data_IF_058983649758
#
_entry.id   IF_058983649758
#
_cell.length_a   1.000
_cell.length_b   1.000
_cell.length_c   1.000
_cell.angle_alpha   90.00
_cell.angle_beta   90.00
_cell.angle_gamma   90.00
#
_symmetry.space_group_name_H-M   'P 1'
#
loop_
_entity.id
_entity.type
_entity.pdbx_description
1 polymer ?
#
# COMPACT_ATOMS: atom_id res chain seq x y z
N UNK A 1 0.12 -13.52 -16.44
CA UNK A 1 1.28 -13.11 -16.94
C UNK A 1 2.39 -13.96 -16.39
N UNK A 2 3.23 -14.66 -16.65
CA UNK A 2 4.10 -15.75 -16.30
C UNK A 2 5.28 -15.68 -16.66
N UNK A 3 5.87 -15.11 -15.19
CA UNK A 3 7.57 -13.91 -15.78
C UNK A 3 8.36 -15.31 -15.83
N UNK A 4 8.86 -15.45 -17.21
CA UNK A 4 10.22 -16.43 -17.17
C UNK A 4 11.84 -15.47 -16.89
N UNK A 5 12.19 -16.07 -15.28
CA UNK A 5 13.65 -15.85 -14.90
C UNK A 5 14.14 -16.72 -15.74
N UNK A 6 14.99 -16.13 -17.05
CA UNK A 6 16.02 -17.22 -17.27
C UNK A 6 17.29 -16.36 -16.50
N UNK A 7 18.07 -17.62 -15.80
CA UNK A 7 19.47 -17.24 -15.57
C UNK A 7 20.28 -17.69 -16.90
N UNK A 8 21.29 -16.75 -17.56
CA UNK A 8 22.35 -17.16 -18.27
C UNK A 8 23.36 -17.40 -17.82
N UNK A 9 23.61 -18.83 -17.30
CA UNK A 9 24.68 -19.84 -17.34
C UNK A 9 25.02 -20.57 -18.70
N UNK A 10 26.65 -20.49 -18.57
CA UNK A 10 27.13 -21.13 -20.06
C UNK A 10 27.03 -22.60 -19.85
N UNK A 11 26.39 -23.61 -18.94
CA UNK A 11 26.67 -24.36 -18.70
C UNK A 11 25.15 -25.24 -19.25
N UNK A 12 25.30 -26.03 -19.92
CA UNK A 12 24.07 -27.10 -20.58
C UNK A 12 22.95 -27.74 -19.67
N UNK A 13 22.71 -27.14 -18.82
CA UNK A 13 21.80 -27.33 -17.56
C UNK A 13 20.20 -26.49 -18.41
N UNK A 14 19.69 -28.30 -18.09
CA UNK A 14 17.83 -27.50 -18.50
C UNK A 14 17.57 -26.64 -17.54
N UNK A 15 17.04 -25.24 -18.11
CA UNK A 15 16.52 -24.38 -17.39
C UNK A 15 15.70 -25.06 -16.72
N UNK A 16 14.78 -25.02 -15.29
CA UNK A 16 14.05 -24.78 -14.79
C UNK A 16 13.18 -23.34 -14.70
N UNK A 17 11.79 -23.69 -15.15
CA UNK A 17 11.24 -22.50 -14.77
C UNK A 17 10.06 -22.40 -13.60
N UNK A 18 10.40 -21.40 -12.68
CA UNK A 18 9.93 -21.10 -11.47
C UNK A 18 8.87 -20.22 -11.66
N UNK A 19 7.28 -20.51 -11.32
CA UNK A 19 6.44 -19.48 -11.33
C UNK A 19 6.33 -18.92 -9.85
N UNK A 20 6.06 -17.42 -10.47
CA UNK A 20 5.33 -16.74 -9.07
C UNK A 20 4.01 -17.03 -8.85
N UNK A 21 3.94 -16.67 -7.23
CA UNK A 21 2.62 -16.52 -7.16
C UNK A 21 1.56 -16.15 -7.72
N UNK A 22 0.09 -16.15 -7.82
CA UNK A 22 -0.73 -15.58 -8.39
C UNK A 22 -0.85 -13.97 -7.74
N UNK A 23 -1.30 -13.03 -8.60
CA UNK A 23 -0.75 -11.73 -8.62
C UNK A 23 -1.64 -10.95 -7.81
N UNK A 24 -3.06 -12.19 -7.80
CA UNK A 24 -4.05 -11.47 -6.24
C UNK A 24 -3.11 -11.93 -4.86
N UNK A 25 -2.20 -12.72 -4.48
CA UNK A 25 -1.45 -13.64 -3.66
C UNK A 25 -0.48 -12.54 -3.30
N UNK A 26 -0.11 -11.53 -4.28
CA UNK A 26 1.19 -11.09 -4.83
C UNK A 26 0.63 -9.50 -4.12
N UNK A 27 -0.49 -9.07 -4.68
CA UNK A 27 -1.11 -7.85 -3.86
C UNK A 27 -1.98 -7.42 -2.48
N UNK A 28 -2.29 -9.09 -2.15
CA UNK A 28 -2.57 -9.30 -0.75
C UNK A 28 -1.32 -9.20 0.25
N UNK A 29 -0.26 -9.85 -0.03
CA UNK A 29 1.04 -9.46 0.76
C UNK A 29 1.26 -8.58 1.04
N UNK A 30 1.47 -7.68 -0.09
CA UNK A 30 2.01 -5.80 -0.12
C UNK A 30 1.04 -5.49 1.09
N UNK A 31 -0.26 -5.75 0.75
CA UNK A 31 -1.65 -4.61 0.67
C UNK A 31 -2.16 -5.21 2.57
N UNK A 32 -2.24 -6.57 2.36
CA UNK A 32 -2.44 -6.97 3.81
C UNK A 32 -1.58 -7.24 5.06
N UNK A 33 -0.68 -8.09 4.43
CA UNK A 33 0.43 -8.14 5.67
C UNK A 33 1.86 -7.24 5.46
N UNK A 34 1.84 -6.45 4.74
CA UNK A 34 2.59 -5.10 4.87
C UNK A 34 3.91 -5.81 4.28
N UNK A 35 4.23 -7.11 3.10
CA UNK A 35 5.26 -7.52 2.80
C UNK A 35 6.61 -6.95 2.06
N UNK A 36 7.59 -6.33 2.44
CA UNK A 36 8.95 -5.09 2.09
C UNK A 36 9.16 -5.54 1.13
N UNK A 37 9.60 -7.33 1.13
CA UNK A 37 10.41 -7.84 -0.05
C UNK A 37 9.36 -8.51 -0.40
N UNK A 38 8.54 -8.42 -0.57
CA UNK A 38 7.57 -8.43 -2.13
C UNK A 38 7.32 -6.86 -2.79
N UNK A 39 7.03 -6.12 -1.88
CA UNK A 39 6.85 -4.70 -2.83
C UNK A 39 8.05 -4.04 -3.49
N UNK A 40 9.51 -4.46 -2.91
CA UNK A 40 10.49 -3.94 -3.85
C UNK A 40 10.94 -4.89 -4.44
N UNK A 41 10.85 -6.33 -4.42
CA UNK A 41 10.64 -6.98 -5.71
C UNK A 41 9.70 -6.83 -6.95
N UNK A 42 8.47 -6.16 -6.75
CA UNK A 42 7.23 -5.83 -7.52
C UNK A 42 7.81 -4.39 -8.07
N UNK A 43 8.86 -3.57 -7.97
CA UNK A 43 8.97 -2.44 -8.23
C UNK A 43 10.36 -2.62 -9.29
N UNK A 44 11.46 -3.92 -8.48
CA UNK A 44 12.49 -4.06 -9.83
C UNK A 44 11.97 -4.66 -10.72
N UNK A 45 10.82 -5.79 -10.66
CA UNK A 45 10.30 -6.47 -12.24
C UNK A 45 9.45 -5.53 -12.45
N UNK A 46 8.97 -4.16 -12.07
CA UNK A 46 8.51 -3.18 -12.97
C UNK A 46 8.94 -2.81 -13.88
N UNK A 47 10.38 -2.36 -13.51
CA UNK A 47 11.23 -1.34 -14.18
C UNK A 47 12.27 -2.31 -15.01
N UNK A 48 12.56 -4.21 -15.07
CA UNK A 48 12.77 -4.34 -15.96
C UNK A 48 12.14 -5.16 -16.96
N UNK A 49 10.82 -4.75 -16.41
CA UNK A 49 9.69 -4.96 -18.33
C UNK A 49 9.13 -2.95 -18.91
N UNK A 50 9.51 -3.03 -18.16
CA UNK A 50 9.42 -1.21 -18.69
C UNK A 50 10.36 -0.86 -19.26
N UNK A 51 11.55 -0.63 -18.80
CA UNK A 51 12.52 0.23 -19.03
C UNK A 51 14.13 -1.09 -19.26
N UNK A 52 13.90 -2.13 -19.41
CA UNK A 52 14.98 -2.80 -19.38
C UNK A 52 16.12 -3.04 -18.31
N UNK A 53 15.66 -2.24 -16.92
CA UNK A 53 16.06 -1.79 -15.73
C UNK A 53 16.20 -2.76 -14.81
N UNK A 54 17.09 -3.11 -13.89
CA UNK A 54 16.70 -3.61 -12.51
C UNK A 54 16.91 -2.21 -11.61
N UNK A 55 17.29 -1.11 -11.80
CA UNK A 55 17.39 -0.17 -10.97
C UNK A 55 16.27 0.44 -10.73
N UNK A 56 15.53 0.13 -9.19
CA UNK A 56 14.74 0.94 -8.93
C UNK A 56 14.47 2.75 -8.87
N UNK A 57 15.43 2.99 -9.02
CA UNK A 57 15.45 4.38 -9.31
C UNK A 57 14.93 5.14 -11.05
N UNK A 58 15.06 3.96 -11.74
CA UNK A 58 14.76 4.27 -13.04
C UNK A 58 13.16 4.62 -13.11
N UNK A 59 12.74 3.23 -12.49
CA UNK A 59 11.31 3.28 -12.21
C UNK A 59 10.64 4.39 -11.23
N UNK A 60 10.78 4.77 -10.32
CA UNK A 60 10.65 5.81 -9.79
C UNK A 60 10.31 7.24 -10.42
N UNK A 61 11.86 7.51 -11.23
CA UNK A 61 11.69 9.31 -11.90
C UNK A 61 10.62 8.38 -12.96
N UNK A 62 10.89 7.33 -14.20
CA UNK A 62 9.47 7.35 -14.85
C UNK A 62 8.16 7.16 -14.50
N UNK A 63 7.83 6.55 -12.88
CA UNK A 63 6.74 7.01 -12.58
C UNK A 63 6.31 8.81 -11.58
N UNK A 64 7.20 9.48 -11.48
CA UNK A 64 7.25 10.52 -10.97
C UNK A 64 6.57 11.37 -12.45
N UNK A 65 7.68 11.12 -13.40
CA UNK A 65 7.34 12.01 -14.49
C UNK A 65 6.02 11.73 -15.14
N UNK A 66 5.45 10.45 -15.06
CA UNK A 66 4.07 10.07 -15.63
C UNK A 66 2.86 10.45 -14.58
N UNK A 67 3.33 10.46 -13.46
CA UNK A 67 2.23 10.77 -12.92
C UNK A 67 1.93 12.35 -12.03
N UNK A 68 3.26 13.52 -12.43
CA UNK A 68 3.28 14.25 -12.05
C UNK A 68 2.21 15.16 -12.64
N UNK A 69 1.17 14.76 -13.55
CA UNK A 69 0.21 15.93 -14.04
C UNK A 69 -1.10 15.71 -12.77
N UNK A 70 -0.67 14.42 -12.15
CA UNK A 70 -2.06 14.22 -11.18
C UNK A 70 -2.33 13.98 -9.84
N UNK A 71 -0.65 14.45 -9.54
CA UNK A 71 -0.13 14.37 -7.88
C UNK A 71 -0.09 15.51 -7.79
N UNK A 72 -1.05 15.83 -6.33
CA UNK A 72 -1.06 17.24 -5.93
C UNK A 72 -0.02 17.90 -5.17
N UNK A 73 0.99 17.06 -5.32
CA UNK A 73 2.10 17.55 -4.26
C UNK A 73 3.72 16.72 -4.45
N UNK A 74 4.70 17.57 -4.63
CA UNK A 74 5.91 16.97 -4.88
C UNK A 74 6.21 15.58 -3.96
N UNK A 75 6.93 14.71 -4.68
CA UNK A 75 6.98 13.52 -4.03
C UNK A 75 8.39 12.68 -4.42
N UNK A 76 9.11 12.53 -2.69
CA UNK A 76 10.65 12.10 -2.63
C UNK A 76 9.51 10.58 -2.24
N UNK A 77 10.59 9.51 -3.59
CA UNK A 77 10.48 8.39 -3.27
C UNK A 77 11.43 7.56 -3.94
N UNK A 78 12.22 6.42 -3.03
CA UNK A 78 13.44 6.12 -2.62
C UNK A 78 13.36 4.95 -3.28
N UNK A 79 12.51 4.32 -2.38
CA UNK A 79 11.93 2.61 -2.58
C UNK A 79 10.59 1.73 -2.67
N UNK A 80 10.94 0.35 -2.99
CA UNK A 80 9.25 -0.13 -3.12
C UNK A 80 8.55 -0.54 -1.81
N UNK A 81 9.54 -0.95 -0.92
CA UNK A 81 9.25 -1.27 0.85
C UNK A 81 8.73 -0.26 1.55
N UNK A 82 8.92 0.88 1.04
CA UNK A 82 8.93 1.52 2.07
C UNK A 82 9.62 1.95 3.23
N UNK A 83 10.86 1.35 3.42
CA UNK A 83 11.83 1.24 4.76
C UNK A 83 12.34 2.76 4.53
N UNK A 84 12.18 3.36 3.20
CA UNK A 84 13.50 4.83 3.36
C UNK A 84 12.93 5.24 3.87
N UNK A 85 13.78 6.60 5.35
CA UNK A 85 13.65 7.50 6.05
C UNK A 85 13.13 8.61 4.74
N UNK A 86 13.70 8.95 3.67
CA UNK A 86 13.99 9.46 2.78
C UNK A 86 12.77 9.70 1.82
N UNK A 87 11.95 8.76 1.75
CA UNK A 87 10.63 8.79 0.78
C UNK A 87 9.88 9.99 2.16
N UNK A 88 9.20 10.76 1.04
CA UNK A 88 8.52 11.83 1.88
C UNK A 88 7.11 12.13 0.84
N UNK A 89 5.79 11.75 1.40
CA UNK A 89 5.03 11.88 0.36
C UNK A 89 3.77 12.59 1.51
N UNK A 90 2.58 13.42 1.27
CA UNK A 90 1.79 13.88 1.54
C UNK A 90 0.26 13.24 1.75
N UNK A 91 -0.68 13.72 2.98
CA UNK A 91 -2.15 13.03 2.54
C UNK A 91 -2.49 13.12 1.45
N UNK A 92 -2.34 14.09 0.60
CA UNK A 92 -3.29 14.70 -0.27
C UNK A 92 -3.06 13.93 -1.77
N UNK A 93 -1.40 13.47 -1.66
CA UNK A 93 -0.99 12.73 -2.78
C UNK A 93 -1.08 11.17 -2.36
N UNK A 94 -1.38 10.25 -0.88
CA UNK A 94 -1.60 9.28 -0.38
C UNK A 94 -3.52 9.29 -1.34
N UNK A 95 -4.39 9.96 -0.69
CA UNK A 95 -5.53 10.33 -1.42
C UNK A 95 -5.92 10.29 -2.75
N UNK A 96 -4.85 11.12 -3.87
CA UNK A 96 -5.30 10.91 -5.39
C UNK A 96 -4.80 9.56 -5.43
N UNK A 97 -3.60 8.82 -5.31
CA UNK A 97 -3.51 7.34 -5.26
C UNK A 97 -4.63 6.61 -5.13
N UNK A 98 -4.65 6.92 -3.88
CA UNK A 98 -6.33 5.81 -3.29
C UNK A 98 -7.67 6.08 -4.32
N UNK A 99 -7.64 7.35 -4.71
CA UNK A 99 -8.76 7.01 -5.80
C UNK A 99 -8.69 6.59 -6.95
N UNK A 100 -7.09 6.60 -7.40
CA UNK A 100 -7.11 5.88 -9.06
C UNK A 100 -6.54 5.07 -8.65
N UNK A 101 -6.60 3.93 -7.43
CA UNK A 101 -6.92 2.73 -7.34
C UNK A 101 -8.12 2.61 -7.01
N UNK A 102 -8.91 3.05 -6.36
CA UNK A 102 -10.66 2.84 -6.61
C UNK A 102 -10.89 2.86 -7.96
N UNK A 103 -11.10 3.98 -8.97
CA UNK A 103 -10.69 3.82 -10.38
C UNK A 103 -10.69 2.90 -11.25
N UNK A 104 -9.70 2.08 -10.73
CA UNK A 104 -9.14 1.15 -11.87
C UNK A 104 -9.23 -0.56 -11.19
N UNK A 105 -9.77 -0.65 -9.60
CA UNK A 105 -10.36 -2.07 -9.03
C UNK A 105 -11.45 -2.00 -8.14
N UNK A 106 -12.12 -0.88 -8.48
CA UNK A 106 -13.25 -0.83 -7.44
C UNK A 106 -13.52 -1.39 -6.13
N UNK A 107 -14.56 -1.52 -5.58
CA UNK A 107 -15.31 -1.67 -4.39
C UNK A 107 -14.83 -3.19 -3.34
N UNK A 108 -14.87 -4.16 -4.62
CA UNK A 108 -14.92 -5.41 -4.51
C UNK A 108 -13.25 -5.51 -4.83
N UNK A 109 -12.42 -4.49 -5.31
CA UNK A 109 -10.90 -5.03 -5.61
C UNK A 109 -10.31 -4.21 -3.91
N UNK A 110 -10.80 -3.00 -3.34
CA UNK A 110 -10.69 -2.85 -2.03
C UNK A 110 -10.60 -3.89 -0.85
N UNK A 111 -11.52 -4.35 -0.90
CA UNK A 111 -12.21 -5.26 -0.10
C UNK A 111 -11.08 -6.56 -0.12
N UNK A 112 -10.94 -7.16 -1.01
CA UNK A 112 -9.89 -8.48 -1.48
C UNK A 112 -9.23 -7.93 -1.03
N UNK A 113 -8.50 -6.83 -0.83
CA UNK A 113 -6.88 -6.56 -1.40
C UNK A 113 -6.38 -5.77 -0.14
N UNK A 114 -6.99 -4.62 0.21
CA UNK A 114 -6.37 -4.17 1.41
C UNK A 114 -6.36 -4.77 3.15
N UNK A 115 -6.11 -4.53 4.03
CA UNK A 115 -6.37 -4.87 5.55
C UNK A 115 -7.39 -4.56 5.56
N UNK A 116 -8.09 -5.38 6.23
CA UNK A 116 -9.67 -4.77 6.56
C UNK A 116 -9.87 -5.02 8.78
N UNK A 117 -9.94 -3.54 8.97
CA UNK A 117 -10.06 -3.48 10.37
C UNK A 117 -10.78 -4.74 10.72
N UNK A 118 -10.85 -4.81 12.23
CA UNK A 118 -11.02 -5.87 13.11
C UNK A 118 -10.88 -7.33 12.26
N UNK A 119 -10.81 -7.70 10.92
CA UNK A 119 -10.89 -8.91 10.58
C UNK A 119 -9.19 -9.69 9.71
N UNK A 120 -8.61 -8.81 9.28
CA UNK A 120 -7.37 -9.30 8.61
C UNK A 120 -6.77 -8.15 8.36
N UNK A 121 -4.98 -8.67 7.99
CA UNK A 121 -3.87 -8.29 8.21
C UNK A 121 -3.28 -7.43 9.42
N UNK A 122 -2.70 -5.99 8.98
CA UNK A 122 -2.24 -5.40 9.92
C UNK A 122 -2.97 -4.76 11.00
N UNK A 123 -4.27 -4.47 10.74
CA UNK A 123 -5.21 -3.81 11.41
C UNK A 123 -6.71 -4.67 11.65
N UNK A 124 -6.27 -6.35 12.02
CA UNK A 124 -7.03 -7.45 12.36
C UNK A 124 -7.58 -6.89 13.86
N UNK A 125 -6.71 -6.30 14.90
CA UNK A 125 -6.95 -6.11 15.92
C UNK A 125 -7.58 -4.63 16.31
N UNK A 126 -7.93 -3.79 15.57
CA UNK A 126 -8.33 -2.46 15.33
C UNK A 126 -9.40 -2.41 14.34
N UNK A 127 -10.00 -0.91 14.54
CA UNK A 127 -10.86 -0.70 13.85
C UNK A 127 -11.94 -1.11 13.39
N UNK A 128 -12.45 -1.57 14.80
CA UNK A 128 -13.74 -2.39 14.67
C UNK A 128 -15.08 -1.55 15.09
N UNK A 129 -16.32 -1.63 14.44
CA UNK A 129 -17.29 -1.47 14.82
C UNK A 129 -18.45 -2.53 14.53
N UNK A 130 -19.03 -3.39 15.01
CA UNK A 130 -19.66 -4.38 14.78
C UNK A 130 -19.54 -5.56 14.19
N UNK A 131 -20.02 -6.62 13.25
CA UNK A 131 -19.44 -7.37 12.84
C UNK A 131 -18.91 -7.57 11.52
N UNK A 132 -19.07 -6.13 10.86
CA UNK A 132 -18.85 -5.94 9.16
C UNK A 132 -17.33 -4.92 9.27
N UNK A 133 -16.32 -5.07 8.49
CA UNK A 133 -14.93 -4.35 8.48
C UNK A 133 -15.39 -3.14 7.80
N UNK A 134 -15.56 -1.95 8.49
CA UNK A 134 -16.00 -0.80 7.80
C UNK A 134 -14.67 0.25 7.46
N UNK A 135 -13.44 -0.12 7.65
CA UNK A 135 -12.08 0.46 6.99
C UNK A 135 -11.25 -0.54 6.52
N UNK A 136 -10.66 -0.37 5.58
CA UNK A 136 -9.98 -0.82 4.43
C UNK A 136 -8.82 -0.28 4.34
N UNK A 137 -7.48 -0.61 4.95
CA UNK A 137 -6.57 0.48 4.90
C UNK A 137 -5.08 -0.53 5.03
N UNK A 138 -4.28 0.67 4.54
CA UNK A 138 -2.73 0.48 4.35
C UNK A 138 -2.04 1.15 5.47
N UNK A 139 -1.40 0.57 6.98
CA UNK A 139 -0.79 0.89 7.76
C UNK A 139 1.08 1.39 6.97
N UNK A 140 1.25 2.28 7.54
CA UNK A 140 2.95 2.50 7.60
C UNK A 140 3.64 2.82 8.86
N UNK A 141 4.20 1.99 9.41
CA UNK A 141 4.71 2.28 10.68
C UNK A 141 6.54 2.63 10.60
N UNK A 142 7.12 3.34 11.42
CA UNK A 142 8.52 3.98 11.77
C UNK A 142 8.21 3.78 13.20
N UNK A 143 9.70 3.97 13.60
CA UNK A 143 9.73 4.60 14.68
C UNK A 143 9.38 5.99 14.92
N UNK A 144 8.74 6.73 15.95
CA UNK A 144 8.09 7.72 16.05
C UNK A 144 6.92 8.18 15.47
N UNK A 145 6.96 7.48 14.04
CA UNK A 145 5.79 7.71 12.97
C UNK A 145 4.68 6.30 12.69
N UNK A 146 3.55 6.79 12.58
CA UNK A 146 2.31 5.96 12.17
C UNK A 146 1.57 6.62 11.17
N UNK A 147 1.06 5.82 10.03
CA UNK A 147 -0.26 5.94 9.43
C UNK A 147 -0.82 5.28 8.44
N UNK A 148 -2.09 5.77 8.59
CA UNK A 148 -2.79 4.77 8.16
C UNK A 148 -3.58 5.70 7.00
N UNK A 149 -3.90 5.02 5.87
CA UNK A 149 -4.32 5.59 4.62
C UNK A 149 -5.53 3.98 4.12
N UNK A 150 -6.55 4.97 3.54
CA UNK A 150 -7.27 3.62 2.73
C UNK A 150 -8.97 4.34 2.83
N UNK A 151 -9.69 3.82 2.97
CA UNK A 151 -11.26 3.89 2.96
C UNK A 151 -12.13 3.48 3.90
N UNK A 152 -12.65 4.14 4.02
CA UNK A 152 -14.04 3.69 5.05
C UNK A 152 -15.07 3.89 4.50
N UNK A 153 -16.05 3.14 5.12
CA UNK A 153 -17.57 3.03 5.00
C UNK A 153 -18.38 3.49 6.00
N UNK A 154 -19.21 4.54 5.96
CA UNK A 154 -19.78 5.00 7.24
C UNK A 154 -21.29 4.65 7.48
N UNK A 155 -21.46 4.43 8.98
CA UNK A 155 -23.13 4.13 9.18
C UNK A 155 -24.21 3.94 8.16
N UNK A 156 -24.12 5.24 7.21
CA UNK A 156 -25.16 5.59 6.39
C UNK A 156 -24.74 4.47 4.73
N UNK A 157 -23.62 3.93 4.70
CA UNK A 157 -23.33 3.34 3.49
C UNK A 157 -22.21 3.96 2.57
N UNK A 158 -21.73 5.42 2.92
CA UNK A 158 -21.14 6.35 1.78
C UNK A 158 -19.78 6.09 2.42
N UNK A 159 -18.86 5.96 1.30
CA UNK A 159 -17.56 5.33 1.11
C UNK A 159 -16.88 7.12 0.95
N UNK A 160 -15.78 7.04 1.73
CA UNK A 160 -14.58 8.27 2.43
C UNK A 160 -13.14 7.14 1.92
N UNK A 161 -12.50 8.26 1.28
CA UNK A 161 -10.92 8.11 1.15
C UNK A 161 -10.20 9.15 2.01
N UNK A 162 -9.27 7.90 2.70
CA UNK A 162 -8.68 8.82 3.67
C UNK A 162 -6.84 8.41 3.51
N UNK A 163 -6.63 9.87 4.32
CA UNK A 163 -4.88 9.48 5.12
C UNK A 163 -4.42 10.56 6.27
N UNK A 164 -4.05 9.54 7.09
CA UNK A 164 -3.75 10.21 8.45
C UNK A 164 -2.39 9.93 8.77
N UNK A 165 -1.47 10.49 9.07
CA UNK A 165 -0.43 10.89 9.26
C UNK A 165 0.32 11.56 10.43
N UNK A 166 0.58 10.79 11.39
CA UNK A 166 0.87 10.93 12.88
C UNK A 166 2.19 10.67 12.97
N UNK A 167 3.47 11.94 12.50
CA UNK A 167 4.75 11.94 12.85
C UNK A 167 5.08 12.49 14.18
N UNK A 168 6.72 12.09 14.46
CA UNK A 168 7.53 12.83 15.82
C UNK A 168 6.64 12.42 17.12
N UNK A 169 5.96 11.61 17.02
CA UNK A 169 4.98 11.39 18.80
C UNK A 169 5.94 10.74 19.37
N UNK A 170 6.36 10.62 20.63
CA UNK A 170 6.97 9.91 21.80
C UNK A 170 5.77 8.97 22.24
N UNK A 171 4.82 9.56 22.36
CA UNK A 171 4.02 8.41 22.88
C UNK A 171 4.27 6.67 22.79
N UNK A 172 3.18 5.96 23.13
CA UNK A 172 3.48 4.73 22.53
C UNK A 172 2.68 4.43 21.32
N UNK A 173 2.95 3.53 19.95
CA UNK A 173 2.16 3.51 18.56
C UNK A 173 0.89 2.78 19.11
N UNK A 174 0.75 1.81 20.53
CA UNK A 174 -1.07 1.84 20.65
C UNK A 174 -2.01 3.06 20.55
N UNK A 175 -1.33 4.18 21.27
CA UNK A 175 -1.65 5.09 21.72
C UNK A 175 -2.18 6.28 20.68
N UNK A 176 -1.97 6.09 20.09
CA UNK A 176 -2.11 6.53 18.52
C UNK A 176 -2.65 6.01 17.77
N UNK A 177 -2.77 4.45 17.80
CA UNK A 177 -4.18 3.85 16.71
C UNK A 177 -4.94 4.30 17.42
N UNK A 178 -5.34 4.17 18.94
CA UNK A 178 -6.58 4.63 19.73
C UNK A 178 -7.10 5.55 18.82
N UNK A 179 -6.48 7.05 19.20
CA UNK A 179 -6.66 8.11 18.68
C UNK A 179 -7.02 8.64 17.59
N UNK A 180 -6.12 7.53 16.34
CA UNK A 180 -6.97 6.82 14.78
C UNK A 180 -8.30 6.42 15.26
N UNK A 181 -8.72 5.97 16.02
CA UNK A 181 -9.87 4.80 15.93
C UNK A 181 -10.99 5.87 16.36
N UNK A 182 -10.56 6.40 17.51
CA UNK A 182 -11.92 7.52 17.53
C UNK A 182 -11.77 8.72 16.84
N UNK A 183 -11.32 9.03 15.70
CA UNK A 183 -11.09 9.70 14.75
C UNK A 183 -12.30 8.82 13.45
N UNK A 184 -12.32 7.80 13.12
CA UNK A 184 -12.62 7.04 12.15
C UNK A 184 -14.38 6.60 12.66
N UNK A 185 -14.21 6.20 14.22
CA UNK A 185 -15.37 5.91 15.03
C UNK A 185 -16.22 7.10 14.96
N UNK A 186 -15.91 8.02 15.39
CA UNK A 186 -17.08 9.57 14.78
C UNK A 186 -17.11 9.92 13.49
N UNK A 187 -16.10 9.61 12.49
CA UNK A 187 -16.96 9.42 10.96
C UNK A 187 -17.26 8.61 10.66
N UNK A 188 -17.66 7.43 11.18
CA UNK A 188 -18.37 6.28 10.85
C UNK A 188 -19.89 6.99 11.12
N UNK A 189 -19.81 7.39 12.36
CA UNK A 189 -21.43 8.11 12.71
C UNK A 189 -21.80 8.70 12.24
N UNK A 190 -21.41 9.79 11.58
CA UNK A 190 -21.34 11.20 11.09
C UNK A 190 -21.44 11.32 9.68
N UNK A 191 -20.98 10.42 9.09
CA UNK A 191 -20.75 10.50 7.80
C UNK A 191 -21.53 10.17 6.46
#
# INVERSE_FOLDING_TARGET
MNSDVRYDSNDNEAYKTLYSKDFNKIYQSILKDSDNLIAESLLIMIGKKLNDSFLTSDVIDKFKKDWSSWIPDPLLWYDGSGMSRYSMITPRTLVAVLQKIHKLIGLSGIQKYFAAGGESGTIKNFYQIGEAPFVYAKTGTLRNNHNLSGYLISEKGNWYVFSIMVNHFESPTNEIRIAIGDLLDYIYKKG
#
